data_IF_242755740671
#
_entry.id   IF_242755740671
#
_cell.length_a   1.000
_cell.length_b   1.000
_cell.length_c   1.000
_cell.angle_alpha   90.00
_cell.angle_beta   90.00
_cell.angle_gamma   90.00
#
_symmetry.space_group_name_H-M   'P 1'
#
loop_
_entity.id
_entity.type
_entity.pdbx_description
1 polymer ?
#
# COMPACT_ATOMS: atom_id res chain seq x y z
N UNK A 1 -7.37 -5.51 21.41
CA UNK A 1 -7.56 -4.60 20.48
C UNK A 1 -8.74 -3.91 20.97
N UNK A 2 -8.37 -2.66 20.91
CA UNK A 2 -9.59 -2.01 20.48
C UNK A 2 -10.01 -1.37 19.39
N UNK A 3 -10.64 -2.11 18.80
CA UNK A 3 -11.41 -1.75 17.39
C UNK A 3 -11.45 0.06 16.82
N UNK A 4 -12.37 0.13 17.69
CA UNK A 4 -13.18 1.39 18.24
C UNK A 4 -11.71 2.72 17.99
N UNK A 5 -10.94 2.21 18.88
CA UNK A 5 -9.80 3.65 18.73
C UNK A 5 -9.00 3.23 17.59
N UNK A 6 -8.94 2.38 16.22
CA UNK A 6 -8.00 1.96 15.42
C UNK A 6 -9.03 2.58 14.51
N UNK A 7 -10.08 2.52 14.31
CA UNK A 7 -11.12 3.12 13.73
C UNK A 7 -10.81 4.51 13.67
N UNK A 8 -11.01 5.31 14.95
CA UNK A 8 -11.55 6.65 15.13
C UNK A 8 -9.83 7.36 14.88
N UNK A 9 -9.11 6.60 15.19
CA UNK A 9 -7.55 7.38 14.84
C UNK A 9 -7.43 8.45 13.61
N UNK A 10 -7.68 7.88 12.57
CA UNK A 10 -7.29 8.71 11.39
C UNK A 10 -8.66 10.15 11.48
N UNK A 11 -9.56 9.67 11.82
CA UNK A 11 -10.52 10.80 12.04
C UNK A 11 -10.13 12.22 12.86
N UNK A 12 -9.64 11.82 13.91
CA UNK A 12 -8.69 12.04 14.66
C UNK A 12 -8.15 13.55 14.04
N UNK A 13 -7.38 12.84 13.35
CA UNK A 13 -6.11 12.90 12.25
C UNK A 13 -6.14 13.86 10.88
N UNK A 14 -8.00 14.32 10.83
CA UNK A 14 -8.53 14.34 9.50
C UNK A 14 -7.68 15.46 8.49
N UNK A 15 -7.58 16.60 9.68
CA UNK A 15 -6.88 17.70 8.86
C UNK A 15 -5.61 17.10 8.34
N UNK A 16 -4.86 16.32 9.08
CA UNK A 16 -3.09 15.64 8.46
C UNK A 16 -3.68 14.85 7.17
N UNK A 17 -4.46 13.86 7.37
CA UNK A 17 -4.59 13.19 6.53
C UNK A 17 -5.23 13.61 5.21
N UNK A 18 -6.10 14.71 5.23
CA UNK A 18 -6.16 15.66 4.16
C UNK A 18 -5.54 16.58 3.51
N UNK A 19 -4.67 16.79 4.51
CA UNK A 19 -2.68 17.75 3.63
C UNK A 19 -2.03 16.75 2.97
N UNK A 20 -1.96 15.38 3.41
CA UNK A 20 -1.26 14.44 2.68
C UNK A 20 -1.89 14.18 1.37
N UNK A 21 -3.61 13.79 1.34
CA UNK A 21 -4.07 13.80 0.44
C UNK A 21 -3.74 14.98 -1.15
N UNK A 22 -3.84 16.10 -0.49
CA UNK A 22 -3.76 16.86 -0.97
C UNK A 22 -2.75 17.46 -1.74
N UNK A 23 -1.47 17.31 -1.29
CA UNK A 23 -0.50 17.58 -1.77
C UNK A 23 0.23 16.16 -2.72
N UNK A 24 -0.10 15.28 -2.55
CA UNK A 24 -0.21 13.82 -3.64
C UNK A 24 -0.87 14.81 -5.05
N UNK A 25 -1.82 14.85 -4.48
CA UNK A 25 -2.70 15.09 -5.58
C UNK A 25 -2.43 16.16 -6.58
N UNK A 26 -1.58 17.11 -5.61
CA UNK A 26 -1.05 18.53 -6.65
C UNK A 26 -0.41 17.85 -7.55
N UNK A 27 0.46 17.04 -6.84
CA UNK A 27 1.70 16.60 -7.52
C UNK A 27 1.47 15.97 -8.69
N UNK A 28 0.17 14.74 -8.52
CA UNK A 28 0.05 14.00 -9.51
C UNK A 28 -0.37 14.81 -10.86
N UNK A 29 -1.30 15.76 -10.74
CA UNK A 29 -2.30 16.94 -11.18
C UNK A 29 -0.98 17.72 -11.78
N UNK A 30 0.40 18.38 -11.53
CA UNK A 30 1.65 19.35 -12.20
C UNK A 30 1.94 18.08 -12.96
N UNK A 31 2.01 17.29 -12.82
CA UNK A 31 3.23 15.66 -13.79
C UNK A 31 1.97 15.26 -14.58
N UNK A 32 0.85 15.12 -14.46
CA UNK A 32 -0.24 14.88 -15.76
C UNK A 32 -0.52 16.28 -16.42
N UNK A 33 -0.32 17.17 -15.68
CA UNK A 33 -0.22 18.62 -16.86
C UNK A 33 0.52 18.40 -17.71
N UNK A 34 1.64 18.28 -17.03
CA UNK A 34 2.91 18.96 -17.79
C UNK A 34 2.93 17.35 -19.33
N UNK A 35 2.90 16.30 -18.79
CA UNK A 35 2.14 15.58 -19.45
C UNK A 35 1.20 15.45 -20.74
N UNK A 36 0.31 15.83 -20.55
CA UNK A 36 -1.23 16.33 -21.33
C UNK A 36 -0.49 17.07 -21.74
N UNK A 37 0.35 18.63 -21.96
CA UNK A 37 0.74 19.63 -22.16
C UNK A 37 1.97 19.63 -23.47
N UNK A 38 2.46 18.28 -23.22
CA UNK A 38 4.07 18.65 -24.08
C UNK A 38 3.42 17.59 -25.08
N UNK A 39 2.30 16.57 -25.53
CA UNK A 39 2.35 15.70 -26.13
C UNK A 39 0.95 16.05 -27.17
N UNK A 40 0.60 15.57 -28.76
CA UNK A 40 -0.26 15.77 -28.77
C UNK A 40 -0.59 14.04 -28.95
N UNK A 41 -1.67 14.17 -27.98
CA UNK A 41 -2.69 13.29 -27.84
C UNK A 41 -3.91 12.66 -28.88
N UNK A 42 -3.83 13.63 -29.62
CA UNK A 42 -4.98 13.03 -31.32
C UNK A 42 -4.90 11.96 -31.71
N UNK A 43 -3.88 11.52 -31.73
CA UNK A 43 -3.48 10.35 -32.38
C UNK A 43 -4.10 8.64 -31.29
N UNK A 44 -3.54 9.21 -30.57
CA UNK A 44 -4.44 8.03 -29.71
C UNK A 44 -5.71 8.31 -29.17
N UNK A 45 -6.07 9.68 -29.29
CA UNK A 45 -7.67 9.90 -29.17
C UNK A 45 -8.58 9.22 -29.99
N UNK A 46 -8.08 9.59 -31.57
CA UNK A 46 -8.45 9.06 -32.79
C UNK A 46 -8.46 7.55 -32.56
N UNK A 47 -7.23 7.08 -31.97
CA UNK A 47 -7.40 5.15 -31.99
C UNK A 47 -8.64 5.06 -30.81
N UNK A 48 -8.47 5.25 -29.48
CA UNK A 48 -9.71 4.67 -28.93
C UNK A 48 -10.97 5.09 -29.32
N UNK A 49 -11.69 6.03 -30.14
CA UNK A 49 -12.68 6.42 -30.52
C UNK A 49 -13.20 5.94 -31.92
N UNK A 50 -12.09 4.96 -32.75
CA UNK A 50 -12.19 4.53 -33.62
C UNK A 50 -12.32 5.42 -34.68
N UNK A 51 -11.71 6.55 -34.62
CA UNK A 51 -12.23 7.65 -35.34
C UNK A 51 -10.58 7.24 -36.68
N UNK A 52 -11.25 7.47 -38.05
CA UNK A 52 -9.57 7.11 -38.97
C UNK A 52 -8.46 8.05 -38.65
N UNK A 53 -7.51 7.52 -38.51
CA UNK A 53 -6.11 7.92 -37.92
C UNK A 53 -5.66 8.79 -39.09
N UNK A 54 -5.87 8.58 -40.29
CA UNK A 54 -5.17 9.02 -42.03
C UNK A 54 -6.10 10.58 -42.10
N UNK A 55 -6.65 10.78 -41.29
CA UNK A 55 -7.07 12.53 -41.12
C UNK A 55 -6.37 13.15 -40.25
N UNK A 56 -5.44 12.36 -39.64
CA UNK A 56 -4.81 13.23 -38.17
C UNK A 56 -3.68 12.83 -38.31
N UNK A 57 -3.39 11.63 -38.56
CA UNK A 57 -1.73 11.31 -39.14
C UNK A 57 -0.75 12.23 -40.40
N UNK A 58 -1.10 13.53 -40.37
CA UNK A 58 0.10 13.96 -41.69
C UNK A 58 1.32 14.01 -41.02
N UNK A 59 1.61 14.06 -39.98
CA UNK A 59 3.29 13.88 -39.29
C UNK A 59 3.76 12.18 -39.48
N UNK A 60 5.00 12.22 -39.57
CA UNK A 60 5.89 11.14 -39.34
C UNK A 60 5.91 10.81 -38.03
N UNK A 61 6.17 9.31 -37.17
CA UNK A 61 6.02 8.57 -35.68
C UNK A 61 7.07 9.78 -35.38
N UNK A 62 6.33 10.95 -34.75
CA UNK A 62 7.37 11.44 -33.97
C UNK A 62 7.51 10.96 -32.80
N UNK A 63 9.32 10.62 -32.51
CA UNK A 63 9.44 10.31 -31.25
C UNK A 63 9.23 11.11 -30.15
N UNK A 64 8.38 10.51 -28.73
CA UNK A 64 8.19 11.16 -27.99
C UNK A 64 8.90 12.35 -27.18
N UNK A 65 8.71 13.27 -27.52
CA UNK A 65 9.54 14.54 -27.23
C UNK A 65 10.64 14.85 -25.90
N UNK A 66 11.38 15.60 -25.78
CA UNK A 66 11.97 15.27 -24.58
C UNK A 66 10.72 15.95 -23.02
N UNK A 67 9.76 16.55 -23.43
CA UNK A 67 8.69 16.94 -22.28
C UNK A 67 7.98 15.92 -22.01
N UNK A 68 6.96 15.14 -23.11
CA UNK A 68 6.65 13.91 -22.97
C UNK A 68 6.87 12.86 -21.54
N UNK A 69 8.47 12.93 -22.42
CA UNK A 69 8.97 11.99 -21.46
C UNK A 69 9.52 12.40 -20.27
N UNK A 70 9.62 13.64 -19.97
CA UNK A 70 10.07 14.02 -18.77
C UNK A 70 8.83 14.09 -17.80
N UNK A 71 7.50 13.84 -18.10
CA UNK A 71 6.14 14.12 -17.77
C UNK A 71 6.09 12.59 -17.26
N UNK A 72 6.31 11.42 -18.22
CA UNK A 72 6.10 10.13 -18.00
C UNK A 72 7.13 9.71 -16.64
N UNK A 73 7.89 10.12 -16.62
CA UNK A 73 9.21 9.87 -15.57
C UNK A 73 8.81 10.85 -14.43
N UNK A 74 8.59 11.83 -14.88
CA UNK A 74 8.05 12.57 -13.15
C UNK A 74 6.90 11.76 -12.63
N UNK A 75 5.74 11.50 -13.18
CA UNK A 75 4.56 10.97 -12.55
C UNK A 75 5.30 9.71 -12.30
N UNK A 76 6.10 8.61 -12.64
CA UNK A 76 6.97 7.40 -12.11
C UNK A 76 7.57 7.00 -10.87
N UNK A 77 8.55 8.98 -11.01
CA UNK A 77 8.99 9.13 -9.71
C UNK A 77 8.35 9.96 -8.65
N UNK A 78 7.16 10.48 -8.94
CA UNK A 78 6.12 10.56 -7.71
C UNK A 78 5.73 9.81 -7.26
N UNK A 79 5.23 8.92 -8.29
CA UNK A 79 4.46 7.69 -7.72
C UNK A 79 5.60 6.86 -6.69
N UNK A 80 6.38 6.59 -7.05
CA UNK A 80 7.60 5.80 -6.80
C UNK A 80 8.03 6.50 -4.68
N UNK A 81 8.12 7.71 -5.01
CA UNK A 81 8.68 8.33 -4.01
C UNK A 81 7.63 8.77 -3.27
N UNK A 82 6.23 8.33 -3.55
CA UNK A 82 5.08 8.90 -2.72
C UNK A 82 4.82 7.17 -2.23
N UNK A 83 4.99 6.14 -2.96
CA UNK A 83 4.78 4.93 -1.93
C UNK A 83 5.76 4.61 -1.13
N UNK A 84 7.19 5.27 -1.19
CA UNK A 84 8.42 4.91 -0.35
C UNK A 84 7.80 5.38 1.15
N UNK A 85 7.82 7.13 0.95
CA UNK A 85 7.58 7.65 1.57
C UNK A 85 6.00 7.23 2.96
N UNK A 86 5.05 6.97 2.11
CA UNK A 86 3.48 6.35 3.06
C UNK A 86 3.89 5.16 3.89
N UNK A 87 4.64 4.74 3.03
CA UNK A 87 5.29 3.17 3.40
C UNK A 87 6.35 3.14 4.63
N UNK A 88 7.20 4.12 4.43
CA UNK A 88 7.72 4.09 5.77
C UNK A 88 7.10 5.23 6.94
N UNK A 89 6.18 6.20 6.61
CA UNK A 89 5.31 6.82 7.28
C UNK A 89 4.50 6.19 8.05
N UNK A 90 4.40 4.88 7.76
CA UNK A 90 3.57 3.59 8.13
C UNK A 90 4.17 3.40 9.40
N UNK A 91 5.18 3.23 9.60
CA UNK A 91 6.53 2.66 10.72
C UNK A 91 6.31 3.77 11.69
N UNK A 92 6.51 5.03 11.52
CA UNK A 92 6.38 5.79 12.19
C UNK A 92 5.31 6.61 13.12
N UNK A 93 3.64 5.75 11.93
CA UNK A 93 2.53 5.73 12.81
C UNK A 93 2.44 4.29 13.56
N UNK A 94 3.26 3.34 13.65
CA UNK A 94 3.32 2.04 14.22
C UNK A 94 3.70 2.33 15.47
N UNK A 95 5.15 3.71 15.47
CA UNK A 95 5.96 4.00 16.70
C UNK A 95 4.66 4.53 17.45
N UNK A 96 3.98 5.63 17.04
CA UNK A 96 3.63 6.79 17.64
C UNK A 96 2.12 5.76 18.46
N UNK A 97 1.55 5.20 17.73
CA UNK A 97 0.70 4.25 18.51
C UNK A 97 1.27 3.50 19.57
N UNK A 98 2.04 3.27 19.34
CA UNK A 98 2.99 2.84 20.67
C UNK A 98 3.28 2.96 21.74
N UNK A 99 3.59 4.55 21.31
CA UNK A 99 4.45 5.45 22.35
C UNK A 99 2.59 5.73 23.22
N UNK A 100 1.61 5.46 22.90
CA UNK A 100 0.38 6.00 23.08
C UNK A 100 -0.14 7.09 22.82
N UNK A 101 0.63 7.71 21.53
CA UNK A 101 0.32 8.98 21.13
C UNK A 101 -0.70 8.66 19.74
N UNK A 102 -1.71 9.63 20.70
CA UNK A 102 -3.14 9.27 19.45
C UNK A 102 -3.16 10.36 18.49
N UNK A 103 -2.55 11.21 18.29
CA UNK A 103 -1.77 12.29 16.92
C UNK A 103 -0.46 11.26 16.02
N UNK A 104 -0.93 11.48 14.52
CA UNK A 104 0.19 11.22 13.60
C UNK A 104 1.16 11.86 13.60
N UNK A 105 2.32 11.06 13.44
CA UNK A 105 3.56 11.90 13.72
C UNK A 105 4.23 12.62 13.04
N UNK A 106 4.95 13.83 13.53
CA UNK A 106 5.46 14.54 12.34
C UNK A 106 6.03 14.35 11.10
N UNK A 107 6.22 14.72 9.93
CA UNK A 107 6.90 14.41 8.73
C UNK A 107 8.38 14.57 8.90
N UNK A 108 9.19 13.30 8.64
CA UNK A 108 10.31 13.14 8.31
C UNK A 108 11.08 12.77 6.69
N UNK A 109 10.62 13.63 5.62
CA UNK A 109 10.66 13.19 4.37
C UNK A 109 11.62 12.42 4.08
N UNK A 110 12.69 12.34 4.53
CA UNK A 110 13.82 11.96 4.35
C UNK A 110 14.04 10.51 4.88
N UNK A 111 13.75 10.58 6.33
CA UNK A 111 13.36 9.04 6.73
C UNK A 111 12.52 8.62 6.44
N UNK A 112 11.24 8.67 6.15
CA UNK A 112 10.12 8.10 5.87
C UNK A 112 10.39 7.13 4.49
N UNK A 113 11.05 8.29 3.78
CA UNK A 113 11.98 7.65 2.11
C UNK A 113 12.52 6.50 2.43
N UNK A 114 13.07 6.96 3.06
CA UNK A 114 14.60 5.68 3.45
C UNK A 114 13.74 4.65 4.40
N UNK A 115 13.19 4.46 5.25
CA UNK A 115 12.63 3.57 5.95
C UNK A 115 11.32 2.67 5.21
N UNK A 116 10.92 3.39 3.60
CA UNK A 116 10.01 2.64 3.33
C UNK A 116 10.47 2.37 2.04
N UNK A 117 12.09 2.30 1.50
CA UNK A 117 12.52 2.01 0.46
C UNK A 117 13.46 0.56 1.37
N UNK A 118 13.26 0.21 2.37
CA UNK A 118 13.99 -0.84 2.79
C UNK A 118 12.75 -2.12 3.13
N UNK A 119 11.47 -1.04 3.58
CA UNK A 119 10.19 -2.28 3.54
C UNK A 119 9.71 -2.64 2.12
N UNK A 120 9.89 -1.78 1.06
CA UNK A 120 9.43 -2.42 -0.42
C UNK A 120 10.61 -2.95 -0.76
N UNK A 121 12.10 -3.25 -0.27
CA UNK A 121 13.26 -4.05 -0.58
C UNK A 121 12.45 -5.36 0.21
N UNK A 122 12.14 -5.27 1.08
CA UNK A 122 11.68 -6.24 1.53
C UNK A 122 10.85 -7.54 1.25
N UNK A 123 9.45 -6.01 0.98
CA UNK A 123 8.14 -6.81 0.58
C UNK A 123 9.02 -7.60 -1.16
N UNK A 124 9.65 -6.96 -1.52
CA UNK A 124 10.55 -7.80 -2.62
C UNK A 124 10.71 -9.02 -2.43
N UNK A 125 11.55 -9.36 -1.93
CA UNK A 125 12.25 -10.70 -0.65
C UNK A 125 11.02 -11.51 -0.20
N UNK A 126 9.87 -10.87 0.41
CA UNK A 126 8.96 -11.62 0.31
C UNK A 126 8.09 -12.18 -0.89
N UNK A 127 8.14 -11.33 -1.87
CA UNK A 127 7.05 -11.83 -3.28
C UNK A 127 8.01 -12.38 -3.68
N UNK A 128 9.30 -12.38 -4.02
CA UNK A 128 10.61 -13.90 -4.25
C UNK A 128 9.95 -14.87 -3.92
N UNK A 129 9.97 -15.60 -2.93
CA UNK A 129 8.96 -16.72 -2.12
C UNK A 129 7.82 -16.98 -2.80
N UNK A 130 7.01 -16.27 -3.34
CA UNK A 130 5.93 -16.48 -3.49
C UNK A 130 5.66 -16.54 -5.16
N UNK A 131 6.40 -16.30 -5.69
CA UNK A 131 6.87 -16.33 -7.45
C UNK A 131 7.31 -17.27 -6.96
N UNK A 132 8.39 -17.95 -6.96
CA UNK A 132 9.07 -19.08 -6.53
C UNK A 132 7.82 -20.17 -6.58
N UNK A 133 6.93 -20.26 -5.89
CA UNK A 133 5.93 -21.13 -5.16
C UNK A 133 4.86 -21.03 -6.48
N UNK A 134 4.98 -19.85 -7.15
CA UNK A 134 3.82 -19.79 -8.42
C UNK A 134 4.62 -20.77 -9.48
N UNK A 135 5.49 -20.48 -9.92
CA UNK A 135 6.62 -20.83 -10.27
C UNK A 135 6.35 -22.74 -10.56
N UNK A 136 6.74 -22.77 -9.39
CA UNK A 136 6.74 -24.30 -9.23
C UNK A 136 5.58 -25.06 -8.87
N UNK A 137 3.82 -24.47 -8.66
CA UNK A 137 2.88 -24.49 -9.20
C UNK A 137 2.65 -24.54 -10.72
N UNK A 138 2.92 -24.01 -11.32
CA UNK A 138 3.14 -23.89 -12.91
C UNK A 138 3.22 -25.14 -13.41
N UNK A 139 4.53 -25.47 -12.66
CA UNK A 139 5.44 -26.86 -13.56
C UNK A 139 4.24 -27.76 -13.29
N UNK A 140 4.02 -27.81 -12.05
CA UNK A 140 3.40 -29.25 -11.70
C UNK A 140 1.76 -29.00 -12.87
N UNK A 141 1.61 -28.30 -12.78
CA UNK A 141 0.34 -28.16 -13.09
C UNK A 141 0.40 -28.75 -14.84
N UNK A 142 1.03 -28.29 -15.78
CA UNK A 142 1.79 -28.84 -16.73
C UNK A 142 1.77 -30.13 -17.36
N UNK A 143 2.88 -30.55 -15.76
CA UNK A 143 2.95 -31.65 -15.83
C UNK A 143 2.11 -33.14 -15.73
N UNK A 144 1.12 -32.75 -14.84
CA UNK A 144 -0.14 -33.34 -14.74
C UNK A 144 -0.97 -32.91 -15.78
N UNK A 145 -1.10 -32.79 -16.75
CA UNK A 145 -1.80 -31.92 -17.57
C UNK A 145 -2.97 -32.50 -18.31
N UNK A 146 -2.32 -33.75 -19.17
CA UNK A 146 -2.37 -35.24 -19.65
C UNK A 146 -3.32 -36.26 -18.81
N UNK A 147 -3.16 -35.90 -17.10
CA UNK A 147 -3.34 -36.65 -16.09
C UNK A 147 -4.67 -36.25 -15.73
N UNK A 148 -5.62 -36.04 -16.57
CA UNK A 148 -7.30 -35.50 -15.91
C UNK A 148 -7.75 -35.59 -14.71
N UNK A 149 -7.80 -36.22 -13.90
CA UNK A 149 -7.89 -37.15 -12.42
C UNK A 149 -7.05 -36.30 -11.54
N UNK A 150 -5.53 -36.35 -11.85
CA UNK A 150 -4.31 -35.99 -10.70
C UNK A 150 -4.14 -34.47 -11.29
N UNK A 151 -4.41 -33.92 -12.54
CA UNK A 151 -4.49 -32.64 -12.14
C UNK A 151 -5.51 -32.30 -11.49
N UNK A 152 -6.67 -32.62 -11.23
CA UNK A 152 -7.87 -32.08 -10.87
C UNK A 152 -7.49 -31.96 -9.41
N UNK A 153 -6.90 -32.94 -8.47
CA UNK A 153 -6.55 -33.36 -7.67
C UNK A 153 -5.37 -32.29 -6.72
N UNK A 154 -4.28 -31.94 -8.04
CA UNK A 154 -3.02 -31.37 -7.66
C UNK A 154 -3.62 -30.06 -7.34
N UNK A 155 -5.13 -29.10 -8.24
CA UNK A 155 -5.26 -28.32 -7.88
C UNK A 155 -6.21 -28.07 -6.82
N UNK A 156 -6.77 -28.78 -6.37
CA UNK A 156 -7.51 -29.19 -4.52
C UNK A 156 -6.53 -28.96 -3.91
N UNK A 157 -5.45 -29.22 -3.56
CA UNK A 157 -4.39 -29.29 -2.66
C UNK A 157 -3.35 -27.55 -3.13
N UNK A 158 -3.28 -27.60 -4.15
CA UNK A 158 -2.07 -26.23 -4.57
C UNK A 158 -2.80 -25.14 -4.13
N UNK A 159 -4.03 -24.79 -4.76
CA UNK A 159 -4.41 -23.49 -4.71
C UNK A 159 -4.62 -23.02 -3.33
N UNK A 160 -5.54 -23.76 -2.44
CA UNK A 160 -5.48 -23.79 -0.77
C UNK A 160 -4.24 -23.51 -0.22
N UNK A 161 -3.00 -24.38 -0.65
CA UNK A 161 -1.43 -24.20 0.11
C UNK A 161 -1.29 -23.10 -0.04
N UNK A 162 -1.33 -22.16 -1.79
CA UNK A 162 -1.09 -20.68 -2.29
C UNK A 162 -1.45 -19.70 -1.20
N UNK A 163 -2.86 -20.23 -0.83
CA UNK A 163 -3.71 -19.23 -0.56
C UNK A 163 -2.85 -19.23 1.22
N UNK A 164 -2.87 -20.46 1.46
CA UNK A 164 -2.31 -20.27 3.13
C UNK A 164 -0.84 -19.15 3.27
N UNK A 165 0.06 -19.87 2.05
CA UNK A 165 1.54 -18.78 2.46
C UNK A 165 1.42 -17.67 1.98
N UNK A 166 0.11 -17.19 1.39
CA UNK A 166 0.23 -15.54 1.43
C UNK A 166 -0.55 -15.11 2.23
N UNK A 167 -1.48 -15.37 2.95
CA UNK A 167 -1.82 -15.69 4.82
C UNK A 167 -0.60 -15.31 5.54
N UNK A 168 0.33 -16.31 5.32
CA UNK A 168 1.33 -16.45 6.33
C UNK A 168 2.15 -15.62 6.09
N UNK A 169 2.60 -15.43 5.04
CA UNK A 169 3.78 -14.23 4.13
C UNK A 169 2.93 -12.94 4.60
N UNK A 170 2.38 -12.51 4.21
CA UNK A 170 1.69 -11.66 4.32
C UNK A 170 1.40 -10.84 6.21
N UNK A 171 1.40 -12.08 6.60
CA UNK A 171 1.41 -11.96 8.29
C UNK A 171 3.27 -11.63 9.04
N UNK A 172 3.90 -12.23 7.91
CA UNK A 172 5.46 -12.37 8.55
C UNK A 172 5.58 -10.75 7.88
N UNK A 173 5.03 -10.46 7.54
CA UNK A 173 5.79 -8.78 6.70
C UNK A 173 5.57 -8.09 8.16
N UNK A 174 3.96 -8.50 8.42
CA UNK A 174 3.00 -7.12 9.32
C UNK A 174 4.28 -7.71 10.87
N UNK A 175 4.20 -8.30 11.18
CA UNK A 175 5.18 -9.07 12.07
C UNK A 175 6.63 -8.27 11.70
N UNK A 176 7.54 -8.24 10.92
CA UNK A 176 8.35 -7.73 10.39
C UNK A 176 8.46 -6.11 10.37
N UNK A 177 7.47 -4.93 9.76
CA UNK A 177 7.22 -4.32 9.97
C UNK A 177 6.83 -3.77 11.95
N UNK A 178 5.95 -4.53 12.51
CA UNK A 178 6.17 -3.78 13.86
C UNK A 178 7.40 -4.26 14.79
N UNK A 179 8.75 -5.37 14.30
CA UNK A 179 10.11 -5.42 15.21
C UNK A 179 10.49 -4.39 14.26
N UNK A 180 10.56 -3.80 13.14
CA UNK A 180 11.31 -2.69 12.65
C UNK A 180 10.95 -1.35 13.38
N UNK A 181 9.41 -0.77 13.66
CA UNK A 181 8.82 0.02 14.31
C UNK A 181 9.63 0.30 15.42
N UNK A 182 10.30 -1.05 16.50
CA UNK A 182 10.14 -1.33 17.40
C UNK A 182 11.52 -0.75 17.96
N UNK A 183 12.43 -1.54 17.01
CA UNK A 183 13.62 -1.64 16.73
C UNK A 183 14.72 -0.78 16.46
N UNK A 184 13.97 -0.29 15.39
CA UNK A 184 14.67 1.33 14.50
C UNK A 184 16.00 0.26 13.58
N UNK A 185 16.12 -0.70 13.48
CA UNK A 185 17.20 -1.98 12.68
C UNK A 185 16.12 -2.23 11.57
N UNK A 186 16.63 -2.07 10.46
CA UNK A 186 15.80 -2.13 9.37
C UNK A 186 16.27 -3.83 8.98
N UNK A 187 17.66 -4.47 9.45
CA UNK A 187 17.85 -6.04 9.09
C UNK A 187 16.19 -6.70 9.35
N UNK A 188 15.59 -6.62 10.54
CA UNK A 188 15.08 -7.00 11.44
C UNK A 188 13.65 -7.76 10.56
N UNK A 189 13.36 -6.56 8.99
CA UNK A 189 12.37 -7.34 8.20
C UNK A 189 12.68 -7.84 7.45
N UNK A 190 14.09 -8.59 7.26
CA UNK A 190 14.63 -9.39 6.21
C UNK A 190 14.81 -10.55 6.91
N UNK A 191 14.42 -11.16 8.48
CA UNK A 191 14.52 -12.37 9.23
C UNK A 191 13.54 -13.12 8.60
N UNK A 192 13.13 -13.50 7.61
CA UNK A 192 11.49 -13.84 6.79
C UNK A 192 11.68 -15.00 7.88
N UNK A 193 12.15 -16.18 8.40
CA UNK A 193 12.20 -17.34 9.10
C UNK A 193 11.70 -17.18 10.53
N UNK A 194 12.34 -15.76 11.15
CA UNK A 194 12.09 -15.57 12.54
C UNK A 194 11.21 -14.63 12.78
N UNK A 195 10.35 -14.23 11.25
CA UNK A 195 8.95 -13.46 11.17
C UNK A 195 8.03 -14.30 11.06
N UNK A 196 8.16 -15.62 10.63
CA UNK A 196 7.25 -16.23 9.97
C UNK A 196 7.09 -17.25 11.11
N UNK A 197 7.84 -17.61 12.35
CA UNK A 197 7.90 -18.42 13.30
C UNK A 197 7.38 -17.57 14.18
N UNK A 198 7.58 -16.54 14.47
CA UNK A 198 6.50 -15.77 15.21
C UNK A 198 4.76 -15.57 15.00
N UNK A 199 4.62 -15.63 13.87
CA UNK A 199 3.50 -15.25 12.93
C UNK A 199 3.07 -16.71 13.51
N UNK A 200 3.43 -17.68 12.90
CA UNK A 200 2.71 -19.41 13.31
C UNK A 200 2.44 -19.56 14.75
N UNK A 201 3.31 -19.29 15.15
CA UNK A 201 3.18 -19.04 16.93
C UNK A 201 2.00 -18.08 17.38
N UNK A 202 1.82 -17.21 16.84
CA UNK A 202 0.24 -16.16 17.12
C UNK A 202 -0.14 -16.10 15.95
N UNK A 203 -0.49 -17.25 15.52
CA UNK A 203 -1.82 -17.20 14.60
C UNK A 203 -2.95 -17.28 14.86
N UNK A 204 -3.43 -17.55 15.84
CA UNK A 204 -5.01 -17.18 16.91
C UNK A 204 -5.26 -15.36 16.55
N UNK A 205 -4.03 -14.56 17.36
CA UNK A 205 -4.18 -13.13 17.46
C UNK A 205 -3.76 -12.59 15.64
N UNK A 206 -3.11 -13.45 14.75
CA UNK A 206 -3.51 -13.69 13.82
C UNK A 206 -4.89 -13.30 13.20
N UNK A 207 -5.58 -14.67 12.79
CA UNK A 207 -6.87 -14.28 12.45
C UNK A 207 -7.79 -13.16 12.70
N UNK A 208 -7.57 -12.72 14.38
CA UNK A 208 -8.01 -12.04 14.86
C UNK A 208 -8.20 -10.70 14.02
N UNK A 209 -6.59 -10.42 13.99
CA UNK A 209 -6.37 -8.94 13.24
C UNK A 209 -7.13 -8.94 11.71
N UNK A 210 -6.79 -10.41 10.57
CA UNK A 210 -6.97 -10.32 9.57
C UNK A 210 -8.84 -9.86 9.59
N UNK A 211 -9.54 -10.41 10.11
CA UNK A 211 -10.88 -10.02 10.87
C UNK A 211 -11.20 -8.92 11.04
N UNK A 212 -10.41 -8.21 12.08
CA UNK A 212 -10.73 -6.48 12.04
C UNK A 212 -10.38 -5.73 10.90
N UNK A 213 -9.60 -6.21 9.65
CA UNK A 213 -8.90 -5.30 8.75
C UNK A 213 -10.31 -5.98 7.75
N UNK A 214 -10.51 -6.65 7.31
CA UNK A 214 -11.65 -7.19 6.59
C UNK A 214 -13.30 -6.32 7.24
N UNK A 215 -13.01 -6.15 8.63
CA UNK A 215 -14.55 -5.43 8.83
C UNK A 215 -14.27 -4.25 8.52
N UNK A 216 -12.90 -3.55 8.70
CA UNK A 216 -12.32 -1.93 9.03
C UNK A 216 -12.80 -1.87 7.30
N UNK A 217 -12.27 -2.45 6.48
CA UNK A 217 -12.60 -2.47 4.83
C UNK A 217 -13.64 -2.28 4.29
N UNK A 218 -14.75 -2.92 5.14
CA UNK A 218 -16.46 -2.82 4.98
C UNK A 218 -16.61 -1.81 5.26
N UNK A 219 -16.28 -1.22 6.23
CA UNK A 219 -17.03 -0.08 6.81
C UNK A 219 -16.56 1.29 6.34
N UNK A 220 -15.43 1.42 5.95
CA UNK A 220 -14.41 2.61 5.35
C UNK A 220 -15.06 2.19 3.35
N UNK A 221 -15.65 0.96 3.17
CA UNK A 221 -16.06 1.23 1.99
C UNK A 221 -17.60 2.11 1.89
N UNK A 222 -18.41 1.36 2.93
CA UNK A 222 -19.79 2.07 3.35
C UNK A 222 -19.79 3.49 3.42
N UNK A 223 -19.44 3.93 4.22
CA UNK A 223 -18.76 5.65 4.24
C UNK A 223 -18.66 5.90 3.48
N UNK A 224 -17.36 5.54 2.81
CA UNK A 224 -16.56 5.89 1.45
C UNK A 224 -17.92 5.99 0.21
N UNK A 225 -18.97 5.05 0.37
CA UNK A 225 -19.59 4.84 -0.52
C UNK A 225 -21.00 6.15 -0.52
N UNK A 226 -21.36 6.51 1.08
CA UNK A 226 -21.93 7.32 1.41
C UNK A 226 -21.70 8.47 0.83
N UNK A 227 -20.38 8.83 1.18
CA UNK A 227 -19.93 10.72 0.89
C UNK A 227 -19.80 10.62 -0.86
N UNK A 228 -19.10 9.49 -1.33
CA UNK A 228 -19.47 9.47 -2.95
C UNK A 228 -20.69 9.99 -3.14
N UNK A 229 -21.77 8.76 -2.74
CA UNK A 229 -23.50 9.63 -3.02
C UNK A 229 -23.46 10.53 -2.68
N UNK A 230 -22.88 11.45 -1.35
CA UNK A 230 -23.37 12.87 -1.45
C UNK A 230 -22.80 13.90 -2.71
N UNK A 231 -21.41 13.88 -2.65
CA UNK A 231 -20.54 14.30 -3.58
C UNK A 231 -20.58 14.35 -5.48
N UNK A 232 -20.96 12.71 -5.70
CA UNK A 232 -21.22 12.69 -7.20
C UNK A 232 -22.08 13.14 -7.98
N UNK A 233 -22.95 13.96 -7.60
CA UNK A 233 -23.52 14.44 -8.48
C UNK A 233 -22.66 15.99 -8.82
N UNK A 234 -21.78 16.24 -8.47
CA UNK A 234 -20.67 17.10 -9.41
C UNK A 234 -20.47 16.68 -10.76
N UNK A 235 -20.70 17.70 -11.36
CA UNK A 235 -20.61 16.74 -13.22
C UNK A 235 -18.92 18.01 -13.11
N UNK A 236 -18.17 16.90 -14.57
CA UNK A 236 -17.54 17.64 -15.08
C UNK A 236 -15.99 17.14 -14.31
N UNK A 237 -15.02 17.90 -14.75
CA UNK A 237 -13.76 18.05 -13.88
C UNK A 237 -13.94 18.14 -12.34
N UNK A 238 -14.41 19.27 -11.56
CA UNK A 238 -14.43 19.60 -10.46
C UNK A 238 -14.87 17.80 -9.44
N UNK A 239 -16.13 17.34 -10.12
CA UNK A 239 -16.52 15.98 -10.31
C UNK A 239 -15.67 14.97 -10.07
N UNK A 240 -15.06 14.61 -11.21
CA UNK A 240 -13.97 13.74 -11.29
C UNK A 240 -12.40 14.00 -10.08
N UNK A 241 -12.17 15.54 -9.80
CA UNK A 241 -11.04 15.67 -9.38
C UNK A 241 -11.62 15.52 -7.71
N UNK A 242 -12.91 16.01 -7.53
CA UNK A 242 -13.56 15.75 -6.03
C UNK A 242 -13.52 13.90 -5.73
N UNK A 243 -14.27 13.47 -6.39
CA UNK A 243 -14.08 11.89 -6.85
C UNK A 243 -12.39 10.76 -6.59
N UNK A 244 -11.37 11.57 -6.88
CA UNK A 244 -10.08 11.00 -6.58
C UNK A 244 -9.91 11.19 -5.41
N UNK A 245 -9.73 12.71 -4.94
CA UNK A 245 -9.44 13.35 -3.41
C UNK A 245 -10.47 12.47 -2.63
N UNK A 246 -11.89 12.11 -2.66
CA UNK A 246 -12.43 11.47 -1.71
C UNK A 246 -12.07 9.89 -1.49
N UNK A 247 -11.29 9.24 -2.77
CA UNK A 247 -10.85 7.91 -2.79
C UNK A 247 -9.53 7.66 -2.08
N UNK A 248 -8.68 8.57 -2.46
CA UNK A 248 -7.46 8.71 -1.55
C UNK A 248 -7.55 8.84 -0.32
N UNK A 249 -8.32 9.95 0.28
CA UNK A 249 -8.73 10.24 1.79
C UNK A 249 -9.14 9.14 2.67
N UNK A 250 -10.13 8.53 1.84
CA UNK A 250 -10.51 7.22 2.43
C UNK A 250 -9.16 6.08 2.65
N UNK A 251 -8.42 5.43 1.21
CA UNK A 251 -7.52 4.92 1.40
C UNK A 251 -7.02 4.72 2.52
N UNK A 252 -6.08 6.33 2.81
CA UNK A 252 -5.06 6.61 3.65
C UNK A 252 -5.66 6.21 5.07
N UNK A 253 -6.86 6.84 5.11
CA UNK A 253 -7.61 6.51 6.45
C UNK A 253 -7.79 4.58 7.03
N UNK A 254 -8.02 4.18 5.68
CA UNK A 254 -8.15 2.84 6.18
C UNK A 254 -6.53 2.20 6.14
N UNK A 255 -6.06 2.58 5.84
CA UNK A 255 -3.88 2.25 5.74
C UNK A 255 -3.88 2.34 7.18
N UNK A 256 -4.41 4.10 7.28
CA UNK A 256 -3.35 4.23 8.69
C UNK A 256 -4.36 3.87 10.22
N UNK A 257 -5.90 3.15 9.75
CA UNK A 257 -6.23 2.55 11.04
C UNK A 257 -5.35 0.96 10.99
N UNK A 258 -5.69 0.60 9.72
CA UNK A 258 -4.70 -0.37 9.51
C UNK A 258 -3.27 -0.85 10.29
N UNK A 259 -2.68 0.50 10.11
CA UNK A 259 -1.22 0.70 10.79
C UNK A 259 -1.46 0.59 12.51
N UNK A 260 -2.62 0.96 12.99
CA UNK A 260 -3.01 1.16 14.17
C UNK A 260 -3.39 -0.34 14.88
N UNK A 261 -4.03 -1.31 14.17
CA UNK A 261 -4.11 -2.91 14.31
C UNK A 261 -2.89 -3.40 14.27
N UNK A 262 -1.88 -3.07 13.97
CA UNK A 262 -0.73 -3.94 13.29
C UNK A 262 0.26 -3.64 15.00
N UNK A 263 -0.08 -2.08 15.57
CA UNK A 263 0.99 -2.05 16.28
C UNK A 263 0.16 -2.37 17.82
N UNK A 264 -1.44 -2.54 17.53
CA UNK A 264 -1.95 -2.91 18.82
C UNK A 264 -1.54 -4.60 18.67
N UNK A 265 -1.79 -5.57 18.08
CA UNK A 265 -1.16 -6.85 17.57
C UNK A 265 0.05 -7.11 17.77
N UNK A 266 0.98 -6.32 17.65
CA UNK A 266 2.28 -6.32 18.00
C UNK A 266 2.47 -6.20 19.35
N UNK A 267 1.81 -5.17 20.35
CA UNK A 267 1.56 -5.73 21.74
C UNK A 267 1.15 -6.62 22.03
N UNK A 268 0.08 -7.08 21.69
CA UNK A 268 -0.16 -8.48 21.78
C UNK A 268 0.44 -10.01 21.88
N UNK A 269 1.62 -9.67 20.95
CA UNK A 269 2.52 -11.09 21.10
C UNK A 269 3.88 -10.66 21.13
N UNK A 270 4.03 -9.64 22.27
CA UNK A 270 5.07 -9.37 22.86
C UNK A 270 6.23 -8.61 22.32
N UNK A 271 5.78 -7.89 21.11
CA UNK A 271 6.45 -7.07 20.45
C UNK A 271 6.77 -5.72 21.00
N UNK A 272 8.01 -5.77 21.62
CA UNK A 272 8.16 -3.67 22.48
C UNK A 272 8.03 -4.08 23.71
N UNK A 273 7.75 -5.17 24.37
CA UNK A 273 7.56 -5.44 25.88
C UNK A 273 8.22 -4.93 27.22
N UNK A 274 9.90 -4.81 27.31
CA UNK A 274 10.08 -4.32 28.57
C UNK A 274 11.58 -3.55 27.85
N UNK A 275 12.61 -3.65 26.74
CA UNK A 275 13.63 -2.94 26.21
C UNK A 275 12.87 -1.18 25.42
N UNK A 276 11.56 -1.63 25.53
CA UNK A 276 11.23 0.12 24.62
C UNK A 276 11.49 0.96 25.69
N UNK A 277 12.66 1.71 25.93
CA UNK A 277 12.73 2.91 26.57
C UNK A 277 11.53 4.05 25.67
N UNK A 278 10.60 4.36 26.83
CA UNK A 278 9.39 5.52 26.77
C UNK A 278 10.21 6.78 26.18
N UNK A 279 11.85 7.48 25.97
CA UNK A 279 12.46 8.27 26.13
C UNK A 279 13.44 8.25 25.13
N UNK A 280 13.66 7.20 24.66
CA UNK A 280 14.32 6.76 22.85
C UNK A 280 13.75 7.22 21.81
N UNK A 281 12.50 7.49 21.71
CA UNK A 281 11.78 8.23 20.51
C UNK A 281 11.15 9.39 21.26
N UNK A 282 12.71 10.50 21.88
CA UNK A 282 12.66 11.54 21.34
C UNK A 282 13.12 11.57 19.98
N UNK A 283 12.29 12.25 19.15
CA UNK A 283 12.86 12.51 17.67
C UNK A 283 13.73 14.04 18.24
N UNK A 284 14.61 13.98 18.10
CA UNK A 284 15.72 14.78 18.51
C UNK A 284 15.20 15.66 16.99
N UNK A 285 13.83 16.93 17.44
CA UNK A 285 13.68 18.12 16.32
C UNK A 285 14.69 18.95 16.72
N UNK A 286 16.07 18.65 15.97
CA UNK A 286 17.19 19.57 15.74
C UNK A 286 17.27 19.53 14.25
#
# INVERSE_FOLDING_TARGET
MSFSNAFRYPFQNFARVLSIVLVMTIAFAVFIGLLLNSHDWSPLIAQIYGLDPTEYLIGEPQALGAAPLIGVVGLIAVAVLSGFWISGYSIEVIRSVWAEIEYLPDFDFGRNVKDGFYLFLSSVAYWIILIVLLVVEMFIFQATSSLGAINALVAIIAVPLTVIVIAIMGWAYFVGMARFAAGGDHRVVYQIRRNMRTANVNWTNGAGLVVYMIVLSIIYGIVRGIVDGIFGNVAGMLGITLSIVIYYVFNLMQHFSTQHLIAQYAVQIGIGGDDYEKGKAKVDFS
#
